data_IF_736825692537
#
_entry.id   IF_736825692537
#
_cell.length_a   1.000
_cell.length_b   1.000
_cell.length_c   1.000
_cell.angle_alpha   90.00
_cell.angle_beta   90.00
_cell.angle_gamma   90.00
#
_symmetry.space_group_name_H-M   'P 1'
#
loop_
_entity.id
_entity.type
_entity.pdbx_description
1 polymer ?
#
# COMPACT_ATOMS: atom_id res chain seq x y z
N UNK A 1 -2.29 -14.73 21.43
CA UNK A 1 -3.94 -14.34 21.20
C UNK A 1 -4.58 -15.04 20.54
N UNK A 2 -5.43 -15.78 20.28
CA UNK A 2 -6.39 -16.73 19.54
C UNK A 2 -6.85 -15.63 18.19
N UNK A 3 -7.10 -16.28 17.02
CA UNK A 3 -7.56 -15.89 16.14
C UNK A 3 -9.67 -16.41 16.24
N UNK A 4 -10.54 -16.30 15.89
CA UNK A 4 -11.53 -16.41 16.02
C UNK A 4 -11.75 -16.91 14.60
N UNK A 5 -11.18 -17.50 13.80
CA UNK A 5 -11.78 -18.42 12.47
C UNK A 5 -10.83 -20.11 12.53
N UNK A 6 -11.45 -21.01 11.79
CA UNK A 6 -11.07 -22.14 11.91
C UNK A 6 -10.90 -22.70 10.34
N UNK A 7 -12.23 -22.47 9.52
CA UNK A 7 -12.08 -22.69 8.40
C UNK A 7 -11.96 -21.25 7.32
N UNK A 8 -11.35 -21.97 6.08
CA UNK A 8 -11.13 -20.62 5.00
C UNK A 8 -12.45 -19.67 4.88
N UNK A 9 -13.38 -20.23 4.55
CA UNK A 9 -14.57 -19.32 4.36
C UNK A 9 -15.10 -18.88 5.31
N UNK A 10 -14.18 -18.40 7.12
CA UNK A 10 -14.05 -18.16 7.79
C UNK A 10 -13.60 -16.02 7.44
N UNK A 11 -12.86 -16.21 6.62
CA UNK A 11 -12.01 -15.25 6.27
C UNK A 11 -11.68 -14.91 4.81
N UNK A 12 -11.38 -13.83 4.67
CA UNK A 12 -11.11 -13.04 3.21
C UNK A 12 -9.37 -13.58 3.00
N UNK A 13 -8.71 -14.32 3.52
CA UNK A 13 -7.38 -14.73 3.13
C UNK A 13 -7.33 -15.49 2.21
N UNK A 14 -8.10 -16.43 1.85
CA UNK A 14 -8.10 -17.02 0.26
C UNK A 14 -8.30 -16.63 -0.83
N UNK A 15 -8.77 -15.42 -1.30
CA UNK A 15 -8.84 -13.86 -1.72
C UNK A 15 -7.57 -13.45 -2.98
N UNK A 16 -6.57 -14.32 -2.12
CA UNK A 16 -5.15 -14.01 -2.34
C UNK A 16 -4.94 -15.03 -3.40
N UNK A 17 -5.11 -16.11 -3.37
CA UNK A 17 -4.93 -17.34 -4.40
C UNK A 17 -5.99 -17.14 -5.27
N UNK A 18 -7.57 -16.52 -5.30
CA UNK A 18 -8.28 -16.37 -6.14
C UNK A 18 -7.63 -15.15 -7.20
N UNK A 19 -6.81 -14.16 -6.51
CA UNK A 19 -6.84 -13.43 -7.59
C UNK A 19 -4.91 -13.63 -7.73
N UNK A 20 -4.63 -15.23 -8.01
CA UNK A 20 -3.29 -16.15 -8.89
C UNK A 20 -2.53 -15.05 -8.53
N UNK A 21 -2.25 -14.45 -6.97
CA UNK A 21 -1.17 -13.88 -6.54
C UNK A 21 -0.43 -14.12 -5.17
N UNK A 22 1.08 -13.62 -5.01
CA UNK A 22 1.09 -14.18 -3.66
C UNK A 22 1.46 -13.11 -2.58
N UNK A 23 1.74 -13.13 -1.37
CA UNK A 23 2.09 -11.94 -0.23
C UNK A 23 3.87 -12.12 -0.74
N UNK A 24 4.13 -10.42 -1.28
CA UNK A 24 5.10 -10.02 -0.94
C UNK A 24 5.90 -9.37 0.39
N UNK A 25 5.04 -8.80 0.87
CA UNK A 25 5.13 -8.20 2.17
C UNK A 25 3.85 -8.42 3.23
N UNK A 26 4.25 -8.33 4.16
CA UNK A 26 2.86 -8.37 5.71
C UNK A 26 3.46 -7.00 6.45
N UNK A 27 3.08 -6.25 7.41
CA UNK A 27 2.99 -5.36 8.13
C UNK A 27 2.19 -5.57 9.35
N UNK A 28 2.28 -5.34 10.22
CA UNK A 28 1.12 -5.46 11.47
C UNK A 28 0.74 -4.16 12.34
N UNK A 29 -0.62 -3.51 12.13
CA UNK A 29 -0.27 -2.30 12.89
C UNK A 29 0.11 -2.78 14.61
N UNK A 30 0.28 -1.10 14.94
CA UNK A 30 1.28 -1.08 16.61
C UNK A 30 0.32 -1.62 17.58
N UNK A 31 -1.10 -1.69 17.57
CA UNK A 31 -2.65 -1.83 18.10
C UNK A 31 -3.02 -3.30 17.97
N UNK A 32 -2.15 -3.94 17.09
CA UNK A 32 -2.13 -5.61 16.82
C UNK A 32 -3.78 -5.87 16.23
N UNK A 33 -4.55 -5.30 15.66
CA UNK A 33 -6.13 -4.70 15.33
C UNK A 33 -6.27 -5.56 14.05
N UNK A 34 -5.17 -5.22 13.59
CA UNK A 34 -5.08 -5.34 11.86
C UNK A 34 -3.65 -5.63 11.25
N UNK A 35 -3.24 -6.01 10.19
CA UNK A 35 -2.46 -6.41 9.38
C UNK A 35 -2.36 -5.98 7.67
N UNK A 36 -1.67 -5.48 7.08
CA UNK A 36 -1.93 -4.81 5.99
C UNK A 36 -0.85 -6.16 5.16
N UNK A 37 -1.18 -6.69 3.81
CA UNK A 37 0.05 -7.22 3.23
C UNK A 37 0.08 -6.53 1.34
N UNK A 38 1.40 -6.38 0.96
CA UNK A 38 1.30 -6.49 -0.38
C UNK A 38 1.70 -7.45 -1.59
N UNK A 39 1.10 -7.26 -2.81
CA UNK A 39 1.34 -8.62 -3.68
C UNK A 39 1.54 -7.82 -4.56
N UNK A 40 2.18 -8.90 -5.51
CA UNK A 40 2.75 -8.53 -6.75
C UNK A 40 1.66 -7.39 -7.89
N UNK A 41 0.57 -8.10 -7.75
CA UNK A 41 -0.55 -7.51 -8.18
C UNK A 41 -1.29 -6.17 -7.81
N UNK A 42 -0.28 -5.30 -8.09
CA UNK A 42 -0.03 -3.94 -7.39
C UNK A 42 -0.95 -3.37 -6.59
N UNK A 43 -1.92 -4.37 -5.35
CA UNK A 43 -2.84 -4.01 -4.69
C UNK A 43 -2.26 -4.24 -3.02
N UNK A 44 -2.75 -3.33 -2.32
CA UNK A 44 -2.45 -3.24 -0.88
C UNK A 44 -3.46 -3.86 -0.18
N UNK A 45 -3.97 -5.04 0.69
CA UNK A 45 -4.97 -5.53 1.19
C UNK A 45 -4.82 -5.02 2.75
N UNK A 46 -5.69 -4.73 3.77
CA UNK A 46 -5.71 -4.42 5.05
C UNK A 46 -7.18 -5.52 5.40
N UNK A 47 -6.34 -6.54 6.74
CA UNK A 47 -7.20 -7.29 7.58
C UNK A 47 -6.97 -7.36 8.97
N UNK A 48 -8.49 -7.25 8.93
CA UNK A 48 -8.67 -7.23 10.83
C UNK A 48 -7.97 -8.59 10.76
N UNK A 49 -6.71 -8.04 12.15
CA UNK A 49 -6.16 -9.60 12.41
C UNK A 49 -6.61 -10.79 12.85
N UNK A 50 -7.65 -10.32 13.89
CA UNK A 50 -8.61 -11.70 14.42
C UNK A 50 -9.25 -12.09 14.03
N UNK A 51 -9.93 -11.43 12.86
CA UNK A 51 -11.60 -11.91 11.71
C UNK A 51 -10.18 -12.58 11.01
N UNK A 52 -9.57 -12.36 10.00
CA UNK A 52 -9.07 -12.46 8.97
C UNK A 52 -9.90 -11.89 7.92
N UNK A 53 -10.89 -11.08 8.45
CA UNK A 53 -11.82 -10.41 7.20
C UNK A 53 -11.27 -9.41 6.59
N UNK A 54 -11.57 -9.23 5.47
CA UNK A 54 -10.81 -7.60 4.51
C UNK A 54 -11.63 -6.58 4.86
N UNK A 55 -10.56 -5.16 5.22
CA UNK A 55 -11.36 -4.34 5.97
C UNK A 55 -11.05 -3.35 4.68
N UNK A 56 -9.66 -3.51 4.00
CA UNK A 56 -9.74 -2.23 2.43
C UNK A 56 -8.45 -3.27 1.66
N UNK A 57 -8.79 -2.82 0.56
CA UNK A 57 -8.14 -2.39 -0.97
C UNK A 57 -7.37 -1.50 -1.14
N UNK A 58 -6.61 -1.58 -1.13
CA UNK A 58 -6.35 -0.02 -2.73
C UNK A 58 -5.47 -0.70 -3.59
N UNK A 59 -6.43 -0.37 -4.88
CA UNK A 59 -5.62 -0.65 -6.21
C UNK A 59 -4.52 0.74 -6.79
N UNK A 60 -3.67 -0.08 -6.72
CA UNK A 60 -2.29 0.93 -7.24
C UNK A 60 -1.03 0.58 -8.60
N UNK A 61 -2.78 -0.55 -9.24
CA UNK A 61 -2.12 -0.62 -10.86
C UNK A 61 -2.21 0.33 -11.37
N UNK A 62 -1.31 0.17 -13.22
CA UNK A 62 -1.67 0.92 -13.66
C UNK A 62 -2.17 1.90 -14.24
N UNK A 63 -3.17 1.03 -14.59
CA UNK A 63 -4.94 1.48 -15.05
C UNK A 63 -5.32 2.28 -13.99
N UNK A 64 -5.14 2.08 -12.77
CA UNK A 64 -6.11 3.25 -11.76
C UNK A 64 -5.23 4.60 -11.38
N UNK A 65 -4.14 4.33 -11.98
CA UNK A 65 -2.88 5.16 -12.27
C UNK A 65 -3.38 6.99 -13.28
N UNK A 66 -3.36 5.68 -14.72
CA UNK A 66 -4.25 6.52 -15.85
C UNK A 66 -5.21 7.24 -15.23
N UNK A 67 -6.30 6.39 -14.98
CA UNK A 67 -7.52 7.25 -14.81
C UNK A 67 -7.82 7.94 -13.74
N UNK A 68 -6.42 8.44 -12.48
CA UNK A 68 -6.28 9.63 -11.68
C UNK A 68 -5.71 10.84 -12.29
N UNK A 69 -4.67 10.48 -13.53
CA UNK A 69 -4.26 11.25 -14.29
C UNK A 69 -5.39 12.11 -15.23
N UNK A 70 -6.00 11.10 -15.67
CA UNK A 70 -7.51 11.23 -17.07
C UNK A 70 -8.43 12.21 -16.42
N UNK A 71 -8.56 11.95 -15.14
CA UNK A 71 -9.61 12.77 -14.40
C UNK A 71 -9.12 13.74 -13.97
N UNK A 72 -8.09 14.19 -14.09
CA UNK A 72 -7.17 15.45 -13.70
C UNK A 72 -7.32 15.77 -12.31
N UNK A 73 -7.17 14.74 -11.36
CA UNK A 73 -7.71 14.74 -10.36
C UNK A 73 -6.45 15.22 -9.64
N UNK A 74 -6.69 16.76 -8.66
CA UNK A 74 -5.85 17.76 -8.24
C UNK A 74 -4.88 16.89 -7.53
N UNK A 75 -4.96 16.46 -6.56
CA UNK A 75 -4.08 15.55 -5.33
C UNK A 75 -3.11 14.53 -6.07
N UNK A 76 -3.51 14.16 -7.29
CA UNK A 76 -2.83 12.82 -8.22
C UNK A 76 -1.68 13.65 -9.71
N UNK A 77 -2.27 14.59 -9.82
CA UNK A 77 -1.80 15.16 -11.18
C UNK A 77 -0.39 15.12 -11.28
N UNK A 78 0.46 14.66 -12.39
CA UNK A 78 1.62 15.10 -12.34
C UNK A 78 1.99 15.94 -13.77
N UNK A 79 3.31 15.99 -14.17
CA UNK A 79 3.77 16.86 -15.38
C UNK A 79 3.74 15.56 -16.70
N UNK A 80 2.98 15.69 -18.14
CA UNK A 80 2.62 14.65 -18.71
C UNK A 80 3.35 13.91 -18.88
N UNK A 81 4.98 14.72 -19.31
CA UNK A 81 6.34 13.93 -19.35
C UNK A 81 6.89 13.16 -18.38
N UNK A 82 6.68 13.50 -16.84
CA UNK A 82 7.03 13.11 -15.81
C UNK A 82 6.35 11.68 -16.02
N UNK A 83 5.00 11.95 -15.78
CA UNK A 83 4.23 10.97 -15.74
C UNK A 83 3.91 9.90 -16.87
N UNK A 84 4.40 9.81 -18.06
CA UNK A 84 5.36 9.26 -19.29
C UNK A 84 6.06 8.20 -18.78
N UNK A 85 7.10 8.70 -18.33
CA UNK A 85 8.35 8.20 -18.17
C UNK A 85 8.37 7.42 -16.84
N UNK A 86 7.41 7.83 -16.13
CA UNK A 86 7.12 6.98 -14.35
C UNK A 86 6.62 5.85 -14.95
N UNK A 87 5.71 5.80 -16.11
CA UNK A 87 4.87 4.87 -16.89
C UNK A 87 5.63 3.54 -17.13
N UNK A 88 6.63 4.28 -17.77
CA UNK A 88 7.67 3.41 -18.83
C UNK A 88 8.20 2.14 -17.61
N UNK A 89 9.12 2.98 -16.71
CA UNK A 89 9.99 2.50 -15.98
C UNK A 89 9.00 1.47 -15.05
N UNK A 90 7.55 1.46 -14.53
CA UNK A 90 7.03 0.47 -14.17
C UNK A 90 7.04 -0.74 -14.95
N UNK A 91 6.48 -0.04 -16.40
CA UNK A 91 6.03 -1.92 -17.18
C UNK A 91 7.56 -2.25 -17.15
N UNK A 92 8.90 -1.48 -17.81
CA UNK A 92 9.99 -2.62 -17.45
C UNK A 92 10.08 -3.09 -15.98
N UNK A 93 9.50 -2.35 -14.90
CA UNK A 93 9.86 -3.38 -13.77
C UNK A 93 8.97 -4.80 -13.71
N UNK A 94 7.77 -4.64 -14.01
CA UNK A 94 6.98 -5.54 -13.94
C UNK A 94 7.36 -7.06 -14.75
N UNK A 95 8.45 -6.82 -15.59
CA UNK A 95 9.14 -7.87 -16.54
C UNK A 95 10.71 -8.71 -15.70
N UNK A 96 10.98 -7.59 -14.75
CA UNK A 96 12.22 -7.97 -14.12
C UNK A 96 11.54 -7.77 -12.64
N UNK A 97 12.37 -9.41 -12.24
CA UNK A 97 12.02 -9.90 -10.65
C UNK A 97 12.81 -9.25 -10.29
N UNK A 98 14.23 -8.49 -10.45
CA UNK A 98 15.26 -7.63 -9.74
C UNK A 98 14.70 -6.96 -8.74
N UNK A 99 14.23 -6.15 -9.06
CA UNK A 99 13.21 -4.77 -8.56
C UNK A 99 12.65 -5.25 -6.94
N UNK A 100 12.90 -4.85 -5.43
CA UNK A 100 12.40 -5.09 -4.85
C UNK A 100 10.84 -4.89 -4.69
N UNK A 101 10.09 -6.06 -3.84
CA UNK A 101 8.71 -5.52 -3.95
C UNK A 101 8.38 -4.62 -3.25
N UNK A 102 7.42 -3.79 -3.19
CA UNK A 102 7.18 -2.87 -2.38
C UNK A 102 6.53 -3.16 -1.38
N UNK A 103 6.36 -2.24 -0.10
CA UNK A 103 5.93 -2.54 1.04
C UNK A 103 4.84 -1.44 2.01
N UNK A 104 4.26 -1.89 2.66
CA UNK A 104 3.27 -0.89 3.16
C UNK A 104 3.80 -0.95 4.95
N UNK A 105 3.89 0.18 5.16
CA UNK A 105 4.02 0.53 7.10
C UNK A 105 2.52 1.35 7.17
N UNK A 106 2.27 0.41 9.02
CA UNK A 106 1.36 2.03 9.47
C UNK A 106 2.45 3.05 10.34
N UNK A 107 1.83 4.09 10.61
CA UNK A 107 2.12 4.95 11.61
C UNK A 107 1.77 4.39 13.03
N UNK A 108 2.53 5.18 13.95
CA UNK A 108 2.09 4.87 15.35
C UNK A 108 0.43 4.62 15.80
N UNK A 109 -0.01 5.33 15.53
CA UNK A 109 -1.47 5.74 15.57
C UNK A 109 -2.15 4.62 15.12
N UNK A 110 -1.92 3.62 14.59
CA UNK A 110 -2.44 2.67 13.98
C UNK A 110 -3.60 3.23 12.86
N UNK A 111 -3.52 4.01 12.65
CA UNK A 111 -4.56 4.94 11.75
C UNK A 111 -4.25 5.15 10.39
N UNK A 112 -2.74 5.37 9.93
CA UNK A 112 -2.30 5.69 8.42
C UNK A 112 -1.73 4.45 7.99
N UNK A 113 -2.17 4.59 6.42
CA UNK A 113 -1.25 3.29 6.13
C UNK A 113 -0.45 4.40 5.08
N UNK A 114 1.10 4.20 5.39
CA UNK A 114 2.02 4.85 4.00
C UNK A 114 2.75 3.72 3.31
N UNK A 115 2.60 4.35 2.23
CA UNK A 115 3.59 2.98 0.70
C UNK A 115 3.92 3.97 -0.03
N UNK A 116 4.61 3.27 -1.15
CA UNK A 116 5.22 4.14 -2.59
C UNK A 116 4.68 3.42 -3.14
N UNK A 117 3.93 4.41 -4.19
CA UNK A 117 3.34 4.19 -5.74
C UNK A 117 3.91 4.35 -6.94
N UNK A 118 3.61 4.72 -7.75
CA UNK A 118 3.72 5.15 -9.47
C UNK A 118 4.11 6.83 -8.86
N UNK A 119 2.75 7.18 -8.44
CA UNK A 119 2.37 8.52 -7.98
C UNK A 119 2.64 8.91 -6.59
N UNK A 120 4.24 8.46 -6.56
CA UNK A 120 4.76 8.58 -5.26
C UNK A 120 4.52 7.83 -4.14
N UNK A 121 4.69 8.42 -2.51
CA UNK A 121 4.57 8.20 -1.42
C UNK A 121 3.45 8.49 -0.98
N UNK A 122 2.21 7.97 -0.80
CA UNK A 122 1.07 7.91 -0.23
C UNK A 122 0.97 7.71 0.92
N UNK A 123 0.20 8.47 1.60
CA UNK A 123 -0.72 8.44 2.61
C UNK A 123 -2.28 8.63 2.79
N UNK A 124 -2.47 7.28 3.45
CA UNK A 124 -3.90 6.86 3.59
C UNK A 124 -4.39 6.65 4.94
N UNK A 125 -5.27 7.86 5.72
CA UNK A 125 -6.12 7.84 6.44
C UNK A 125 -7.57 6.56 6.53
N UNK A 126 -7.08 4.90 7.17
CA UNK A 126 -7.70 4.27 7.26
C UNK A 126 -9.28 4.88 7.75
N UNK A 127 -9.41 5.45 8.41
CA UNK A 127 -10.97 5.47 9.00
C UNK A 127 -11.51 6.06 7.62
N UNK A 128 -10.99 7.37 7.59
CA UNK A 128 -11.47 8.08 6.44
C UNK A 128 -11.82 7.82 5.32
N UNK A 129 -10.70 6.55 4.88
CA UNK A 129 -10.34 6.33 3.61
C UNK A 129 -10.38 7.57 2.46
N UNK A 130 -8.99 8.15 2.82
CA UNK A 130 -9.16 8.98 2.03
C UNK A 130 -7.24 9.13 1.58
N UNK A 131 -6.47 9.97 0.61
CA UNK A 131 -5.08 10.28 1.13
C UNK A 131 -5.49 11.64 1.49
N UNK A 132 -4.36 11.12 2.90
CA UNK A 132 -4.21 12.60 3.61
C UNK A 132 -3.39 13.31 2.75
N UNK A 133 -2.02 12.97 2.48
CA UNK A 133 -0.98 13.55 1.66
C UNK A 133 -0.34 12.37 0.45
N UNK A 134 0.30 13.04 -0.07
CA UNK A 134 1.26 12.36 -1.08
C UNK A 134 2.33 13.02 -1.27
N UNK A 135 3.83 12.44 -0.67
CA UNK A 135 5.01 13.09 -0.64
C UNK A 135 6.26 12.79 -1.97
N UNK A 136 7.07 13.13 -2.54
CA UNK A 136 7.86 12.51 -3.40
C UNK A 136 7.48 13.19 -4.42
N UNK A 137 6.58 14.08 -4.95
CA UNK A 137 6.12 14.95 -5.82
C UNK A 137 6.90 15.56 -6.80
N UNK A 138 7.81 16.25 -6.27
CA UNK A 138 9.10 16.81 -6.97
C UNK A 138 10.17 15.85 -7.47
N UNK A 139 10.41 14.84 -6.72
CA UNK A 139 11.02 14.06 -7.38
C UNK A 139 10.96 13.20 -8.50
N UNK A 140 12.00 13.66 -9.83
CA UNK A 140 11.38 13.45 -11.12
C UNK A 140 12.30 12.23 -11.34
N UNK A 141 13.40 11.78 -10.79
CA UNK A 141 14.25 10.66 -11.16
C UNK A 141 13.81 9.69 -10.58
N UNK A 142 14.02 9.47 -9.28
CA UNK A 142 13.74 8.52 -8.14
C UNK A 142 12.37 7.45 -8.47
N UNK A 143 12.52 6.42 -8.29
CA UNK A 143 11.46 5.62 -7.79
C UNK A 143 11.69 4.71 -6.33
N UNK A 144 10.35 5.25 -5.55
CA UNK A 144 11.04 4.93 -3.94
C UNK A 144 9.63 3.36 -4.42
N UNK A 145 10.51 2.47 -3.48
CA UNK A 145 10.12 0.99 -3.94
C UNK A 145 9.56 0.46 -2.55
N UNK A 146 10.38 0.57 -1.03
CA UNK A 146 10.37 0.35 0.04
C UNK A 146 10.13 1.84 0.75
N UNK A 147 9.23 1.64 1.91
CA UNK A 147 9.49 3.17 3.29
C UNK A 147 9.75 2.36 4.72
N UNK A 148 10.65 3.13 5.08
CA UNK A 148 10.66 2.38 6.82
C UNK A 148 10.16 3.90 7.75
N UNK A 149 9.62 3.51 8.66
CA UNK A 149 9.06 4.94 9.47
C UNK A 149 10.08 4.97 10.44
N UNK A 150 10.52 5.81 11.01
CA UNK A 150 11.44 6.30 12.16
C UNK A 150 9.83 7.42 12.78
N UNK A 151 9.21 6.72 14.07
CA UNK A 151 8.79 7.31 14.84
C UNK A 151 9.12 7.06 16.15
N UNK A 152 9.34 8.00 16.81
CA UNK A 152 10.09 8.11 17.89
C UNK A 152 8.82 7.40 18.70
N UNK A 153 9.38 6.60 19.40
CA UNK A 153 8.35 5.82 21.13
C UNK A 153 8.85 6.72 22.06
N UNK A 154 8.15 7.59 22.45
CA UNK A 154 7.94 8.32 24.23
C UNK A 154 7.95 7.06 24.68
N UNK A 155 9.04 6.43 25.15
CA UNK A 155 9.36 5.42 26.25
C UNK A 155 8.58 6.32 27.39
N UNK A 156 7.03 5.39 27.81
CA UNK A 156 6.10 6.29 28.56
C UNK A 156 7.11 6.70 30.07
N UNK A 157 6.78 8.09 30.03
CA UNK A 157 7.32 8.56 31.47
C UNK A 157 6.49 7.98 32.30
N UNK A 158 8.38 7.79 33.11
CA UNK A 158 7.90 7.12 34.71
C UNK A 158 7.26 8.02 35.24
#
# INVERSE_FOLDING_TARGET
MLVNFRLKSDTNLFEIAKCKTIVSSIEVSLDSKQFSITSPDCRIRVFWFKTGKLRRVYDESLEVAQDLQRNDAPMYRLEAIDFGRRMAVEKEMEKTETAPQPNVVFDESSNFLIYATLLEIKMVNLHTNKVARILGKVESNDRFLRIALYQEIEAARK
#
